data_IF_306358392502
#
_entry.id   IF_306358392502
#
_cell.length_a   1.000
_cell.length_b   1.000
_cell.length_c   1.000
_cell.angle_alpha   90.00
_cell.angle_beta   90.00
_cell.angle_gamma   90.00
#
_symmetry.space_group_name_H-M   'P 1'
#
loop_
_entity.id
_entity.type
_entity.pdbx_description
1 polymer ?
#
# COMPACT_ATOMS: atom_id res chain seq x y z
N UNK A 1 13.22 18.45 -19.47
CA UNK A 1 12.06 17.06 -19.38
C UNK A 1 11.28 17.63 -17.98
N UNK A 2 10.20 17.32 -18.05
CA UNK A 2 9.18 17.63 -17.16
C UNK A 2 9.25 16.85 -16.12
N UNK A 3 9.62 16.75 -15.13
CA UNK A 3 9.36 15.60 -14.24
C UNK A 3 7.54 14.92 -13.83
N UNK A 4 6.79 14.27 -14.14
CA UNK A 4 5.99 14.13 -13.50
C UNK A 4 5.57 13.08 -12.08
N UNK A 5 5.31 13.60 -11.71
CA UNK A 5 5.47 13.15 -10.09
C UNK A 5 3.87 13.19 -9.35
N UNK A 6 3.86 12.62 -8.01
CA UNK A 6 2.70 12.60 -7.10
C UNK A 6 2.85 12.70 -5.98
N UNK A 7 2.59 13.19 -4.79
CA UNK A 7 2.98 12.98 -3.63
C UNK A 7 1.59 12.04 -2.75
N UNK A 8 2.32 10.84 -2.69
CA UNK A 8 0.84 9.97 -1.83
C UNK A 8 1.09 10.37 -0.10
N UNK A 9 0.23 10.87 0.75
CA UNK A 9 0.36 10.61 1.88
C UNK A 9 -0.48 10.19 2.94
N UNK A 10 -0.31 9.84 3.65
CA UNK A 10 -1.11 9.14 4.97
C UNK A 10 -1.15 7.26 4.38
N UNK A 11 -0.21 7.06 3.55
CA UNK A 11 0.52 5.45 3.57
C UNK A 11 0.60 4.69 5.00
N UNK A 12 0.00 3.44 4.73
CA UNK A 12 0.18 2.73 6.28
C UNK A 12 2.11 2.49 6.18
N UNK A 13 2.11 2.28 7.60
CA UNK A 13 3.86 2.04 7.86
C UNK A 13 4.20 1.07 7.26
N UNK A 14 3.76 -0.63 7.09
CA UNK A 14 3.97 -1.67 6.57
C UNK A 14 3.71 -1.57 5.31
N UNK A 15 2.77 -0.71 4.50
CA UNK A 15 2.87 -0.86 3.06
C UNK A 15 4.11 -0.43 2.54
N UNK A 16 4.68 -1.87 1.56
CA UNK A 16 6.04 -1.73 1.05
C UNK A 16 5.65 -0.85 0.12
N UNK A 17 7.15 -0.97 -0.80
CA UNK A 17 7.19 -0.19 -2.14
C UNK A 17 6.48 -1.03 -3.22
N UNK A 18 7.16 -2.10 -3.16
CA UNK A 18 6.46 -3.18 -3.81
C UNK A 18 4.72 -3.09 -4.36
N UNK A 19 4.25 -3.27 -2.97
CA UNK A 19 2.60 -2.98 -2.60
C UNK A 19 2.07 -1.48 -3.59
N UNK A 20 3.09 -0.64 -3.07
CA UNK A 20 2.73 0.61 -4.21
C UNK A 20 2.65 0.92 -5.31
N UNK A 21 3.41 0.05 -5.89
CA UNK A 21 3.99 -0.10 -7.67
C UNK A 21 3.27 -0.69 -8.25
N UNK A 22 2.50 -2.08 -6.92
CA UNK A 22 1.68 -3.31 -7.70
C UNK A 22 0.23 -2.59 -7.76
N UNK A 23 -0.19 -1.45 -6.54
CA UNK A 23 -1.77 -1.42 -6.60
C UNK A 23 -2.00 0.23 -7.79
N UNK A 24 -0.48 0.64 -8.27
CA UNK A 24 -0.87 1.28 -9.46
C UNK A 24 -1.24 0.57 -10.57
N UNK A 25 0.26 0.12 -10.97
CA UNK A 25 -0.03 -1.23 -11.95
C UNK A 25 -1.42 -1.71 -12.13
N UNK A 26 -1.82 -2.31 -11.03
CA UNK A 26 -2.85 -3.59 -11.23
C UNK A 26 -4.66 -2.76 -11.19
N UNK A 27 -4.62 -1.32 -10.71
CA UNK A 27 -6.17 -0.85 -10.36
C UNK A 27 -6.01 0.66 -11.50
N UNK A 28 -4.63 0.64 -11.94
CA UNK A 28 -4.96 1.82 -13.74
C UNK A 28 -5.64 0.94 -14.42
N UNK A 29 -6.36 1.15 -15.21
CA UNK A 29 -7.23 0.46 -16.77
C UNK A 29 -6.66 0.66 -17.82
N UNK A 30 -5.19 1.56 -17.40
CA UNK A 30 -4.28 1.44 -18.50
C UNK A 30 -2.87 0.98 -18.26
N UNK A 31 -2.81 0.44 -17.12
CA UNK A 31 -1.28 -0.09 -16.51
C UNK A 31 -0.69 1.21 -16.19
N UNK A 32 -0.80 1.86 -15.69
CA UNK A 32 0.68 2.79 -14.98
C UNK A 32 1.56 2.13 -14.27
N UNK A 33 2.71 2.58 -14.98
CA UNK A 33 4.04 2.26 -14.32
C UNK A 33 4.70 3.20 -13.38
N UNK A 34 5.06 2.94 -12.09
CA UNK A 34 5.66 3.85 -11.29
C UNK A 34 7.35 3.90 -11.91
N UNK A 35 7.65 4.51 -12.61
CA UNK A 35 9.10 4.62 -12.76
C UNK A 35 10.47 4.91 -11.98
N UNK A 36 9.90 5.72 -10.75
CA UNK A 36 10.79 5.91 -9.60
C UNK A 36 9.97 5.93 -8.44
N UNK A 37 10.54 5.69 -6.80
CA UNK A 37 9.65 5.92 -6.39
C UNK A 37 11.08 6.18 -4.87
N UNK A 38 10.56 7.53 -3.96
CA UNK A 38 11.39 7.83 -2.97
C UNK A 38 10.62 8.44 -1.95
N UNK A 39 10.93 8.42 -1.07
CA UNK A 39 10.48 9.03 0.54
C UNK A 39 10.28 10.71 0.48
N UNK A 40 9.16 11.16 0.95
CA UNK A 40 9.13 12.46 1.09
C UNK A 40 8.75 12.98 2.29
N UNK A 41 8.94 14.32 2.74
CA UNK A 41 10.22 15.15 2.21
C UNK A 41 11.80 14.82 1.90
N UNK A 42 12.25 13.78 2.63
CA UNK A 42 13.39 13.11 2.36
C UNK A 42 13.37 11.80 3.39
N UNK A 43 14.49 10.92 3.24
CA UNK A 43 14.65 9.64 3.87
C UNK A 43 14.88 9.63 5.32
N UNK A 44 14.90 10.86 6.10
CA UNK A 44 14.67 10.92 7.63
C UNK A 44 13.12 11.53 7.91
N UNK A 45 12.51 12.24 7.50
CA UNK A 45 11.47 12.69 8.20
C UNK A 45 10.31 12.09 7.60
N UNK A 46 10.39 10.83 6.07
CA UNK A 46 9.07 10.58 5.73
C UNK A 46 8.13 10.12 6.62
N UNK A 47 8.26 9.17 7.60
CA UNK A 47 7.20 8.36 8.30
C UNK A 47 6.44 9.52 9.18
N UNK A 48 6.06 9.05 10.04
CA UNK A 48 4.79 9.69 11.01
C UNK A 48 4.80 8.67 11.97
N UNK A 49 5.49 8.65 13.30
CA UNK A 49 5.67 7.80 13.91
C UNK A 49 3.99 7.56 14.84
N UNK A 50 3.67 9.27 15.10
CA UNK A 50 2.55 9.38 16.32
C UNK A 50 1.35 8.67 15.21
N UNK A 51 1.08 8.60 13.92
CA UNK A 51 0.23 8.23 13.12
C UNK A 51 0.48 6.70 12.43
N UNK A 52 1.68 6.11 12.91
CA UNK A 52 1.60 4.92 11.81
C UNK A 52 1.73 5.26 10.55
N UNK A 53 2.39 6.06 9.91
CA UNK A 53 2.04 6.30 8.66
C UNK A 53 3.10 6.99 7.94
N UNK A 54 3.41 6.74 6.28
CA UNK A 54 4.39 7.59 5.51
C UNK A 54 4.27 8.47 4.67
N UNK A 55 4.96 9.01 3.42
CA UNK A 55 4.42 9.92 2.61
C UNK A 55 5.25 9.35 1.40
N UNK A 56 4.90 9.46 0.47
CA UNK A 56 5.43 8.94 -0.75
C UNK A 56 5.54 9.56 -1.93
N UNK A 57 6.75 10.04 -2.86
CA UNK A 57 6.79 10.71 -3.75
C UNK A 57 6.87 9.44 -5.16
N UNK A 58 6.18 9.36 -6.38
CA UNK A 58 6.04 8.78 -7.44
C UNK A 58 5.93 9.08 -8.41
N UNK A 59 6.85 8.81 -9.05
CA UNK A 59 7.41 9.28 -10.28
C UNK A 59 6.67 8.58 -11.43
N UNK A 60 6.47 8.91 -12.57
CA UNK A 60 5.72 8.72 -13.84
C UNK A 60 6.60 8.95 -15.10
N UNK A 61 6.34 7.68 -16.37
CA UNK A 61 6.91 8.37 -17.33
C UNK A 61 6.13 9.56 -18.53
N UNK A 62 5.05 9.26 -18.52
CA UNK A 62 3.89 10.15 -18.81
C UNK A 62 3.26 10.97 -17.62
N UNK A 63 2.66 12.32 -17.94
CA UNK A 63 1.64 13.50 -17.31
C UNK A 63 0.07 12.47 -17.11
N UNK A 64 0.00 11.64 -18.08
CA UNK A 64 -0.96 11.18 -18.20
C UNK A 64 -1.32 9.84 -17.39
N UNK A 65 -0.35 9.04 -17.09
CA UNK A 65 0.03 8.35 -15.93
C UNK A 65 -0.20 8.79 -14.64
N UNK A 66 0.59 10.01 -14.39
CA UNK A 66 0.38 10.72 -13.18
C UNK A 66 -1.04 10.96 -13.26
N UNK A 67 -1.65 11.60 -13.87
CA UNK A 67 -2.79 12.19 -13.70
C UNK A 67 -3.92 10.79 -13.19
N UNK A 68 -3.96 9.77 -13.89
CA UNK A 68 -4.61 8.23 -13.58
C UNK A 68 -4.12 7.76 -12.44
N UNK A 69 -2.74 7.80 -12.05
CA UNK A 69 -2.36 7.40 -10.35
C UNK A 69 -3.02 8.49 -9.38
N UNK A 70 -2.91 9.68 -9.59
CA UNK A 70 -3.70 10.77 -8.88
C UNK A 70 -5.45 10.05 -8.99
N UNK A 71 -5.84 10.48 -9.63
CA UNK A 71 -7.21 9.87 -9.61
C UNK A 71 -7.50 8.38 -8.65
N UNK A 72 -6.77 7.57 -8.43
CA UNK A 72 -6.78 6.33 -8.01
C UNK A 72 -6.51 6.76 -6.46
N UNK A 73 -5.86 7.32 -6.14
CA UNK A 73 -5.65 7.59 -4.95
C UNK A 73 -6.72 8.64 -4.33
N UNK A 74 -6.98 9.50 -5.01
CA UNK A 74 -8.42 10.16 -4.62
C UNK A 74 -9.68 9.62 -4.41
N UNK A 75 -9.52 8.24 -4.76
CA UNK A 75 -11.12 7.30 -4.71
C UNK A 75 -10.94 7.01 -3.40
N UNK A 76 -12.89 7.13 -2.85
CA UNK A 76 -13.29 6.83 -1.24
C UNK A 76 -12.89 5.21 -1.35
N UNK A 77 -12.53 4.40 -1.74
CA UNK A 77 -11.95 3.59 -1.65
C UNK A 77 -10.09 2.76 -1.77
N UNK A 78 -9.39 3.57 -2.19
CA UNK A 78 -8.14 3.48 -1.83
C UNK A 78 -7.33 2.86 -1.24
N UNK A 79 -7.66 3.50 0.64
CA UNK A 79 -7.50 2.75 1.78
C UNK A 79 -7.35 1.29 1.59
N UNK A 80 -8.53 0.88 1.16
CA UNK A 80 -9.11 -0.48 1.31
C UNK A 80 -8.86 -1.34 0.46
N UNK A 81 -8.90 -0.72 -0.70
CA UNK A 81 -8.40 -1.73 -1.81
C UNK A 81 -6.63 -1.94 -1.82
N UNK A 82 -5.21 -0.59 -1.43
CA UNK A 82 -4.20 -0.90 -1.12
C UNK A 82 -3.85 -1.70 0.00
N UNK A 83 -5.33 -1.87 1.22
CA UNK A 83 -5.12 -2.93 2.23
C UNK A 83 -5.37 -4.34 1.87
N UNK A 84 -6.07 -4.36 0.44
CA UNK A 84 -6.45 -5.71 -0.39
C UNK A 84 -5.58 -6.37 -0.86
N UNK A 85 -4.51 -5.22 -1.56
CA UNK A 85 -3.02 -5.31 -2.57
C UNK A 85 -2.32 -6.35 -1.32
N UNK A 86 -2.21 -5.31 -0.39
CA UNK A 86 -1.20 -5.31 0.65
C UNK A 86 -1.30 -6.98 1.59
N UNK A 87 -2.36 -7.45 1.52
CA UNK A 87 -2.45 -8.97 2.02
C UNK A 87 -2.26 -9.61 1.06
N UNK A 88 -2.71 -9.42 -0.32
CA UNK A 88 -2.81 -10.35 -1.03
C UNK A 88 -1.43 -10.99 -1.63
N UNK A 89 -0.31 -9.74 -1.59
CA UNK A 89 1.41 -9.67 -1.60
C UNK A 89 1.91 -9.90 -0.58
N UNK A 90 1.53 -10.39 0.60
CA UNK A 90 1.93 -11.34 1.97
C UNK A 90 1.53 -12.55 1.68
N UNK A 91 0.67 -12.40 1.51
CA UNK A 91 -0.34 -13.78 1.81
C UNK A 91 0.35 -15.03 0.78
N UNK A 92 0.40 -14.45 -0.44
CA UNK A 92 0.58 -14.81 -1.57
C UNK A 92 2.52 -15.82 -1.66
N UNK A 93 3.24 -15.49 -0.32
CA UNK A 93 4.01 -16.10 -0.53
C UNK A 93 4.20 -16.83 0.83
N UNK A 94 3.05 -16.97 1.67
CA UNK A 94 2.79 -18.16 3.22
C UNK A 94 1.94 -19.26 2.31
N UNK A 95 1.92 -19.29 0.86
CA UNK A 95 1.48 -20.45 0.18
C UNK A 95 2.19 -21.69 -0.26
N UNK A 96 3.95 -21.94 0.43
CA UNK A 96 5.02 -23.24 0.17
C UNK A 96 4.54 -24.11 1.64
N UNK A 97 3.38 -24.76 1.60
CA UNK A 97 2.68 -25.18 2.95
C UNK A 97 3.70 -26.62 2.40
N UNK A 98 4.75 -26.74 2.95
CA UNK A 98 5.60 -28.41 2.97
C UNK A 98 4.99 -29.04 4.09
N UNK A 99 4.09 -30.03 3.79
CA UNK A 99 3.55 -30.80 4.69
C UNK A 99 4.36 -31.76 5.18
N UNK A 100 4.98 -31.19 6.78
CA UNK A 100 5.40 -32.38 7.78
C UNK A 100 3.84 -32.73 8.44
N UNK A 101 4.14 -33.70 8.25
CA UNK A 101 3.41 -35.02 8.84
C UNK A 101 3.66 -35.04 10.82
N UNK A 102 3.11 -34.34 11.52
CA UNK A 102 3.24 -33.96 12.56
C UNK A 102 1.71 -34.39 13.34
N UNK A 103 1.52 -35.40 13.76
CA UNK A 103 0.06 -35.95 14.86
C UNK A 103 0.56 -35.18 15.90
N UNK A 104 -0.70 -34.60 16.28
CA UNK A 104 -0.31 -34.22 17.31
C UNK A 104 -2.22 -33.42 18.25
N UNK A 105 -3.02 -33.87 18.34
CA UNK A 105 -4.06 -33.78 19.47
C UNK A 105 -4.86 -32.26 19.58
N UNK A 106 -6.17 -32.05 19.17
CA UNK A 106 -7.07 -31.38 19.69
C UNK A 106 -6.78 -30.69 20.98
N UNK A 107 -7.20 -29.45 20.79
CA UNK A 107 -7.21 -28.75 22.05
C UNK A 107 -8.20 -27.28 21.31
N UNK A 108 -9.44 -27.18 21.97
CA UNK A 108 -10.87 -26.35 22.09
C UNK A 108 -10.38 -24.61 21.50
N UNK A 109 -10.78 -24.20 20.25
CA UNK A 109 -11.28 -23.09 19.88
C UNK A 109 -11.93 -22.28 21.38
N UNK A 110 -10.88 -20.98 21.71
CA UNK A 110 -11.54 -20.01 22.52
C UNK A 110 -11.03 -18.93 21.97
N UNK A 111 -12.63 -17.85 21.41
CA UNK A 111 -12.43 -16.38 20.40
C UNK A 111 -11.93 -15.53 21.54
N UNK A 112 -10.96 -15.05 21.18
CA UNK A 112 -10.24 -14.21 21.56
C UNK A 112 -9.19 -12.61 20.47
N UNK A 113 -10.54 -11.83 20.46
CA UNK A 113 -10.33 -10.76 19.76
C UNK A 113 -8.88 -10.82 18.77
N UNK A 114 -9.64 -10.67 17.66
CA UNK A 114 -9.40 -9.87 16.46
C UNK A 114 -9.22 -8.32 17.29
N UNK A 115 -8.68 -7.55 17.70
CA UNK A 115 -8.88 -5.96 17.43
C UNK A 115 -8.49 -5.51 15.90
N UNK A 116 -10.04 -5.67 15.50
CA UNK A 116 -9.75 -4.35 14.58
C UNK A 116 -9.75 -3.42 14.61
N UNK A 117 -8.65 -2.70 15.31
CA UNK A 117 -8.25 -1.72 15.34
C UNK A 117 -8.68 -0.61 14.08
N UNK A 118 -10.24 -0.15 14.36
CA UNK A 118 -10.97 1.00 13.40
C UNK A 118 -9.72 1.74 13.37
N UNK A 119 -8.83 1.96 12.64
CA UNK A 119 -8.01 3.68 12.34
C UNK A 119 -9.08 4.36 12.21
N UNK A 120 -9.52 4.93 13.14
CA UNK A 120 -10.39 6.45 12.54
C UNK A 120 -9.84 7.36 12.10
N UNK A 121 -10.92 7.10 10.51
CA UNK A 121 -10.58 7.58 9.15
C UNK A 121 -9.55 8.31 8.77
N UNK A 122 -8.63 8.00 8.25
CA UNK A 122 -7.24 8.67 7.62
C UNK A 122 -6.94 8.32 6.63
N UNK A 123 -7.74 8.82 5.64
CA UNK A 123 -8.09 9.16 3.91
C UNK A 123 -6.54 9.57 3.39
N UNK A 124 -6.07 8.40 2.45
CA UNK A 124 -5.09 8.60 1.46
C UNK A 124 -5.44 10.06 0.96
N UNK A 125 -4.02 10.77 0.95
CA UNK A 125 -4.07 12.01 0.09
C UNK A 125 -3.06 12.34 -0.42
N UNK A 126 -3.44 13.01 -1.86
CA UNK A 126 -2.61 12.54 -3.03
C UNK A 126 -2.43 14.12 -3.43
N UNK A 127 -0.86 15.04 -3.84
CA UNK A 127 -1.09 15.89 -4.87
C UNK A 127 -0.02 16.12 -5.59
N UNK A 128 -0.60 16.41 -6.89
CA UNK A 128 0.17 16.15 -7.83
C UNK A 128 1.32 17.44 -8.27
N UNK A 129 2.52 17.08 -8.77
CA UNK A 129 3.46 18.31 -8.87
C UNK A 129 4.17 18.05 -10.11
#
# INVERSE_FOLDING_TARGET
MSSHSIIVSNVPADVGEGTLMRYVREMTEEGASVVHMQPFPDQYHFMNDSNNTKTWQLFFATSSEAATANMLFQSANAEHDLSTVHDTFNHADSSSHVPRTITQVDTWDDSGKQEAMRNKGRRISVTMI
#
